data_IF_993238131674
#
_entry.id   IF_993238131674
#
_cell.length_a   1.000
_cell.length_b   1.000
_cell.length_c   1.000
_cell.angle_alpha   90.00
_cell.angle_beta   90.00
_cell.angle_gamma   90.00
#
_symmetry.space_group_name_H-M   'P 1'
#
loop_
_entity.id
_entity.type
_entity.pdbx_description
1 polymer ?
#
# COMPACT_ATOMS: atom_id res chain seq x y z
N UNK A 1 12.20 -22.49 -27.68
CA UNK A 1 11.31 -21.87 -25.96
C UNK A 1 12.05 -21.06 -26.03
N UNK A 2 11.60 -19.79 -25.63
CA UNK A 2 11.55 -18.45 -24.68
C UNK A 2 11.47 -18.84 -23.40
N UNK A 3 12.85 -18.63 -22.46
CA UNK A 3 13.15 -19.24 -21.09
C UNK A 3 13.84 -18.11 -20.26
N UNK A 4 13.17 -17.60 -19.08
CA UNK A 4 13.99 -16.42 -18.21
C UNK A 4 14.82 -17.38 -17.81
N UNK A 5 16.00 -16.63 -17.73
CA UNK A 5 17.59 -16.76 -17.11
C UNK A 5 17.72 -16.57 -15.89
N UNK A 6 16.85 -14.94 -15.77
CA UNK A 6 17.32 -14.49 -14.00
C UNK A 6 15.93 -13.74 -13.49
N UNK A 7 16.24 -13.94 -12.51
CA UNK A 7 15.56 -12.88 -11.96
C UNK A 7 15.08 -12.04 -12.32
N UNK A 8 13.44 -11.08 -12.26
CA UNK A 8 13.19 -9.89 -12.84
C UNK A 8 12.75 -8.89 -12.07
N UNK A 9 13.05 -9.43 -10.71
CA UNK A 9 13.63 -8.11 -9.11
C UNK A 9 14.79 -7.60 -9.74
N UNK A 10 14.40 -6.30 -9.65
CA UNK A 10 14.78 -4.86 -9.53
C UNK A 10 15.77 -4.65 -11.22
N UNK A 11 14.36 -5.22 -12.43
CA UNK A 11 14.70 -4.33 -13.34
C UNK A 11 14.47 -2.99 -13.52
N UNK A 12 15.00 -2.61 -14.12
CA UNK A 12 14.70 -0.47 -14.14
C UNK A 12 13.54 -0.67 -15.17
N UNK A 13 13.44 -1.32 -16.44
CA UNK A 13 12.46 -1.30 -17.44
C UNK A 13 11.18 -2.30 -16.92
N UNK A 14 10.41 -1.54 -17.27
CA UNK A 14 9.02 -2.68 -17.16
C UNK A 14 8.61 -3.31 -18.60
N UNK A 15 9.44 -3.00 -19.29
CA UNK A 15 9.01 -3.58 -21.38
C UNK A 15 10.51 -3.95 -21.72
N UNK A 16 9.96 -4.65 -22.39
CA UNK A 16 11.44 -5.22 -23.45
C UNK A 16 10.54 -5.57 -25.25
N UNK A 17 11.23 -5.57 -26.16
CA UNK A 17 11.21 -6.06 -27.30
C UNK A 17 12.45 -7.46 -27.79
N UNK A 18 11.95 -7.76 -28.15
CA UNK A 18 12.45 -8.87 -29.10
C UNK A 18 12.55 -8.90 -30.24
N UNK A 19 13.07 -9.00 -30.66
CA UNK A 19 12.96 -9.35 -32.31
C UNK A 19 13.93 -10.44 -32.87
N UNK A 20 13.06 -11.67 -33.29
CA UNK A 20 13.45 -13.02 -33.42
C UNK A 20 13.98 -12.92 -35.01
N UNK A 21 15.36 -12.93 -35.63
CA UNK A 21 15.08 -13.42 -36.79
C UNK A 21 14.84 -15.09 -37.63
N UNK A 22 14.21 -15.30 -37.87
CA UNK A 22 13.79 -16.71 -38.30
C UNK A 22 14.70 -16.78 -39.98
N UNK A 23 15.99 -17.70 -39.88
CA UNK A 23 16.58 -17.85 -41.35
C UNK A 23 16.04 -19.29 -41.89
N UNK A 24 16.37 -19.85 -42.64
CA UNK A 24 15.77 -21.30 -43.54
C UNK A 24 17.19 -21.59 -43.87
N UNK A 25 17.48 -22.68 -43.04
CA UNK A 25 18.55 -23.17 -43.65
C UNK A 25 19.08 -23.91 -44.95
N UNK A 26 20.11 -23.01 -45.61
CA UNK A 26 21.11 -23.05 -47.25
C UNK A 26 19.61 -22.29 -47.88
N UNK A 27 18.77 -21.70 -47.76
CA UNK A 27 18.27 -20.47 -48.45
C UNK A 27 18.80 -18.90 -48.11
N UNK A 28 19.23 -18.45 -49.09
CA UNK A 28 19.89 -16.90 -49.24
C UNK A 28 18.40 -16.19 -50.51
N UNK A 29 18.24 -15.04 -50.42
CA UNK A 29 16.82 -15.07 -48.92
C UNK A 29 15.28 -14.41 -48.53
N UNK A 30 14.82 -14.79 -48.33
CA UNK A 30 13.93 -14.31 -47.35
C UNK A 30 14.13 -14.57 -45.88
N UNK A 31 14.62 -13.40 -45.33
CA UNK A 31 14.75 -12.74 -43.49
C UNK A 31 12.97 -12.49 -43.36
N UNK A 32 12.33 -13.32 -41.98
CA UNK A 32 11.53 -12.68 -41.41
C UNK A 32 11.95 -12.61 -40.25
N UNK A 33 11.31 -11.86 -39.49
CA UNK A 33 11.16 -11.10 -38.32
C UNK A 33 10.08 -11.28 -37.39
N UNK A 34 10.22 -11.86 -36.36
CA UNK A 34 9.23 -12.26 -35.53
C UNK A 34 9.55 -11.04 -34.04
N UNK A 35 8.69 -10.00 -33.69
CA UNK A 35 8.66 -9.19 -32.46
C UNK A 35 7.90 -9.47 -31.58
N UNK A 36 8.29 -9.73 -30.49
CA UNK A 36 7.83 -10.21 -29.31
C UNK A 36 8.04 -8.95 -28.39
N UNK A 37 7.07 -8.27 -27.71
CA UNK A 37 6.59 -7.62 -26.60
C UNK A 37 6.67 -8.45 -25.40
N UNK A 38 7.44 -8.04 -24.56
CA UNK A 38 7.42 -8.52 -23.01
C UNK A 38 7.17 -7.28 -22.46
N UNK A 39 6.14 -7.53 -21.16
CA UNK A 39 5.53 -6.76 -20.02
C UNK A 39 5.66 -7.26 -18.86
N UNK A 40 6.97 -6.66 -18.04
CA UNK A 40 6.55 -7.06 -16.80
C UNK A 40 5.86 -6.54 -15.60
N UNK A 41 5.18 -7.20 -14.90
CA UNK A 41 4.21 -6.66 -13.81
C UNK A 41 5.35 -6.56 -12.51
N UNK A 42 5.10 -5.60 -12.09
CA UNK A 42 6.02 -5.64 -10.84
C UNK A 42 5.23 -5.84 -9.54
N UNK A 43 4.87 -7.61 -9.10
CA UNK A 43 4.43 -7.37 -7.99
C UNK A 43 4.89 -6.86 -6.68
N UNK A 44 4.38 -5.96 -6.35
CA UNK A 44 4.25 -5.26 -4.91
C UNK A 44 4.96 -5.71 -3.74
N UNK A 45 6.26 -5.78 -3.38
CA UNK A 45 6.81 -7.04 -2.58
C UNK A 45 7.20 -5.91 -1.05
N UNK A 46 6.70 -4.60 -1.36
CA UNK A 46 7.36 -3.99 -0.37
C UNK A 46 6.12 -3.50 0.30
N UNK A 47 6.36 -3.98 1.53
CA UNK A 47 5.45 -3.71 3.21
C UNK A 47 4.91 -2.14 3.52
N UNK A 48 3.85 -1.59 3.56
CA UNK A 48 4.07 -0.24 4.38
C UNK A 48 4.39 -0.08 5.47
N UNK A 49 5.64 1.05 5.29
CA UNK A 49 6.00 1.44 6.73
C UNK A 49 5.75 2.53 7.18
N UNK A 50 5.23 2.30 8.49
CA UNK A 50 4.21 3.92 9.51
C UNK A 50 5.89 4.85 9.57
N UNK A 51 5.80 5.79 9.61
CA UNK A 51 6.75 6.89 9.77
C UNK A 51 7.24 6.83 11.08
N UNK A 52 5.65 7.00 12.38
CA UNK A 52 5.95 7.31 13.80
C UNK A 52 5.51 5.72 14.39
N UNK A 53 6.12 5.03 15.05
CA UNK A 53 5.63 3.96 15.41
C UNK A 53 4.95 4.11 16.30
N UNK A 54 5.24 5.17 17.39
CA UNK A 54 4.20 5.46 18.78
C UNK A 54 3.70 7.14 18.61
N UNK A 55 2.54 7.76 19.15
CA UNK A 55 2.06 8.66 18.91
C UNK A 55 1.42 9.02 20.32
N UNK A 56 1.65 9.96 21.17
CA UNK A 56 0.91 10.44 22.43
C UNK A 56 -0.03 11.32 21.99
N UNK A 57 -1.56 11.35 22.08
CA UNK A 57 -2.13 12.40 21.74
C UNK A 57 -3.07 13.11 22.96
N UNK A 58 -3.43 13.98 23.60
CA UNK A 58 -4.41 14.41 24.35
C UNK A 58 -5.25 14.49 23.51
N UNK A 59 -6.49 14.61 24.48
CA UNK A 59 -7.78 15.08 23.11
C UNK A 59 -8.83 15.17 24.63
N UNK A 60 -9.56 16.12 24.13
CA UNK A 60 -10.94 16.79 24.56
C UNK A 60 -11.87 16.23 24.50
N UNK A 61 -13.10 16.02 25.07
CA UNK A 61 -14.28 15.80 24.54
C UNK A 61 -14.88 16.29 23.88
N UNK A 62 -14.90 17.52 23.78
CA UNK A 62 -15.65 18.34 22.66
C UNK A 62 -15.09 18.36 21.17
N UNK A 63 -13.87 17.86 21.10
CA UNK A 63 -13.35 17.43 19.67
C UNK A 63 -14.12 16.06 18.88
N UNK A 64 -15.35 15.84 19.17
CA UNK A 64 -15.85 14.40 18.40
C UNK A 64 -15.88 15.35 16.62
N UNK A 65 -16.21 14.04 15.75
CA UNK A 65 -15.79 14.61 14.74
C UNK A 65 -14.70 15.41 13.88
N UNK A 66 -13.85 16.03 15.16
CA UNK A 66 -12.89 16.63 14.19
C UNK A 66 -11.13 15.67 14.55
N UNK A 67 -10.52 15.70 13.46
CA UNK A 67 -9.85 15.02 13.22
C UNK A 67 -8.72 14.89 14.30
N UNK A 68 -7.83 14.14 15.26
CA UNK A 68 -7.25 14.94 16.50
C UNK A 68 -5.62 14.40 16.21
N UNK A 69 -5.47 13.45 15.42
CA UNK A 69 -3.88 12.95 14.83
C UNK A 69 -4.26 11.84 13.59
N UNK A 70 -2.82 11.52 12.95
CA UNK A 70 -3.03 11.23 11.64
C UNK A 70 -1.77 10.12 11.94
N UNK A 71 -1.97 9.14 11.38
CA UNK A 71 -1.03 8.05 10.89
C UNK A 71 -0.56 8.47 9.75
N UNK A 72 1.09 8.32 9.35
CA UNK A 72 1.33 8.07 7.82
C UNK A 72 2.25 7.20 8.01
N UNK A 73 1.55 6.17 6.25
CA UNK A 73 3.05 5.17 6.03
C UNK A 73 3.30 5.10 4.68
N UNK A 74 4.29 4.98 4.74
CA UNK A 74 4.67 4.69 2.85
C UNK A 74 5.21 3.53 2.73
N UNK A 75 5.58 3.35 1.52
CA UNK A 75 5.74 2.22 0.51
C UNK A 75 7.30 2.67 -0.61
N UNK A 76 7.58 2.07 -1.05
CA UNK A 76 8.77 2.03 -2.24
C UNK A 76 8.47 2.15 -3.37
N UNK A 77 7.04 1.69 -3.53
CA UNK A 77 6.17 1.80 -4.44
C UNK A 77 5.25 3.34 -4.57
N UNK A 78 5.29 4.53 -5.00
CA UNK A 78 4.66 5.29 -5.34
C UNK A 78 3.44 5.38 -5.85
N UNK A 79 3.11 4.32 -6.44
CA UNK A 79 1.04 3.80 -7.06
C UNK A 79 0.84 3.24 -6.27
N UNK A 80 1.04 2.40 -4.60
CA UNK A 80 0.85 1.81 -3.96
C UNK A 80 -0.17 2.73 -3.10
N UNK A 81 -1.34 1.95 -2.95
CA UNK A 81 -2.84 2.10 -2.38
C UNK A 81 -2.38 1.84 -1.07
N UNK A 82 -2.28 2.18 0.36
CA UNK A 82 -2.44 2.44 1.52
C UNK A 82 -3.51 2.40 2.16
N UNK A 83 -4.31 1.34 3.47
CA UNK A 83 -5.49 1.89 3.80
C UNK A 83 -5.24 1.10 4.97
N UNK A 84 -5.37 2.53 5.85
CA UNK A 84 -5.71 2.41 7.30
C UNK A 84 -6.70 1.96 8.34
N UNK A 85 -6.44 0.74 9.43
CA UNK A 85 -7.65 0.33 10.44
C UNK A 85 -7.21 0.28 11.55
N UNK A 86 -8.29 0.46 12.41
CA UNK A 86 -7.26 -0.12 13.91
C UNK A 86 -7.50 -1.59 14.03
N UNK A 87 -6.64 -1.56 14.63
CA UNK A 87 -6.69 -3.38 15.22
C UNK A 87 -7.55 -3.14 16.56
N UNK A 88 -8.90 -3.56 16.47
CA UNK A 88 -9.30 -3.24 17.97
C UNK A 88 -9.49 -4.59 18.61
N UNK A 89 -8.50 -4.43 19.90
CA UNK A 89 -8.68 -5.34 21.00
C UNK A 89 -10.31 -5.01 22.30
N UNK A 90 -10.09 -4.06 22.19
CA UNK A 90 -10.48 -3.28 23.33
C UNK A 90 -12.26 -2.57 23.26
N UNK A 91 -12.69 -2.88 21.52
CA UNK A 91 -13.87 -2.46 21.36
C UNK A 91 -13.76 -0.79 20.95
N UNK A 92 -12.30 -0.42 20.69
CA UNK A 92 -12.18 0.75 20.47
C UNK A 92 -12.71 1.49 19.43
N UNK A 93 -13.37 0.44 18.51
CA UNK A 93 -13.65 0.84 17.18
C UNK A 93 -14.99 1.66 17.38
N UNK A 94 -15.96 1.49 18.47
CA UNK A 94 -17.01 2.23 18.85
C UNK A 94 -17.04 3.71 19.52
N UNK A 95 -15.47 3.95 20.04
CA UNK A 95 -14.90 5.68 20.08
C UNK A 95 -14.30 6.40 19.27
N UNK A 96 -13.54 5.14 18.40
CA UNK A 96 -12.81 6.13 17.54
C UNK A 96 -12.85 5.54 16.11
N UNK A 97 -12.98 6.08 15.06
CA UNK A 97 -12.51 5.76 13.51
C UNK A 97 -11.55 6.46 13.09
N UNK A 98 -10.91 5.74 12.45
CA UNK A 98 -9.80 6.25 11.46
C UNK A 98 -10.61 6.35 9.88
N UNK A 99 -9.87 7.47 9.00
CA UNK A 99 -10.11 7.70 7.76
C UNK A 99 -9.10 6.38 6.98
N UNK A 100 -9.54 5.24 6.10
CA UNK A 100 -8.93 4.43 5.43
C UNK A 100 -8.07 4.97 4.92
N UNK A 101 -7.53 6.11 4.02
CA UNK A 101 -7.06 6.80 3.07
C UNK A 101 -5.98 7.55 3.36
N UNK A 102 -6.64 8.43 4.24
CA UNK A 102 -5.77 9.17 4.47
C UNK A 102 -5.23 9.25 6.33
N UNK A 103 -5.49 8.33 6.94
CA UNK A 103 -4.84 7.86 8.13
C UNK A 103 -5.41 8.80 9.35
N UNK A 104 -6.51 9.88 9.25
CA UNK A 104 -7.02 10.13 10.48
C UNK A 104 -7.62 10.07 11.23
N UNK A 105 -7.49 9.54 12.37
CA UNK A 105 -8.15 9.77 13.89
C UNK A 105 -9.09 10.58 14.26
N UNK A 106 -10.39 10.07 14.37
CA UNK A 106 -11.63 10.80 14.94
C UNK A 106 -12.41 10.70 16.10
N UNK A 107 -12.94 11.22 17.08
CA UNK A 107 -13.73 10.38 17.90
C UNK A 107 -14.84 10.48 17.21
N UNK A 108 -15.78 9.42 17.60
CA UNK A 108 -17.10 9.36 17.10
C UNK A 108 -18.49 9.98 17.83
N UNK A 109 -19.14 9.97 17.53
CA UNK A 109 -20.78 11.20 17.94
C UNK A 109 -20.97 10.22 19.16
N UNK A 110 -21.04 9.00 19.06
CA UNK A 110 -21.78 8.15 19.84
C UNK A 110 -21.19 8.62 21.73
N UNK A 111 -20.21 8.88 21.30
CA UNK A 111 -19.57 9.17 23.16
C UNK A 111 -20.10 10.47 23.84
N UNK A 112 -20.71 11.30 22.91
CA UNK A 112 -21.19 12.57 23.13
C UNK A 112 -21.82 12.60 24.64
N UNK A 113 -22.95 11.05 24.88
CA UNK A 113 -23.48 11.16 25.60
C UNK A 113 -22.98 9.98 26.83
N UNK A 114 -22.10 9.61 27.11
CA UNK A 114 -21.41 8.12 27.43
C UNK A 114 -20.36 8.74 28.74
N UNK A 115 -20.74 8.73 29.96
CA UNK A 115 -19.92 9.01 31.08
C UNK A 115 -19.29 7.84 31.66
N UNK A 116 -19.02 7.56 31.08
CA UNK A 116 -17.95 6.02 30.77
C UNK A 116 -16.79 6.26 30.18
N UNK A 117 -15.82 7.25 30.01
CA UNK A 117 -14.87 7.09 28.97
C UNK A 117 -13.34 7.22 30.23
N UNK A 118 -12.67 5.95 29.48
CA UNK A 118 -11.04 6.07 30.38
C UNK A 118 -10.62 7.46 30.11
N UNK A 119 -9.50 7.07 31.14
CA UNK A 119 -9.02 8.65 30.88
C UNK A 119 -7.90 8.13 29.49
N UNK A 120 -7.20 7.32 29.62
CA UNK A 120 -6.49 6.63 27.99
C UNK A 120 -6.84 5.45 27.79
N UNK A 121 -6.38 5.77 26.44
CA UNK A 121 -6.47 5.04 25.59
C UNK A 121 -5.69 4.26 24.94
N UNK A 122 -5.23 2.84 24.32
CA UNK A 122 -3.98 2.24 23.09
C UNK A 122 -4.69 1.86 22.11
N UNK A 123 -4.15 2.64 20.96
CA UNK A 123 -4.67 2.09 20.06
C UNK A 123 -3.57 2.20 18.85
N UNK A 124 -4.25 0.41 18.52
CA UNK A 124 -3.25 -0.55 17.56
C UNK A 124 -3.71 -0.01 16.52
N UNK A 125 -2.93 0.51 15.19
CA UNK A 125 -3.31 1.11 13.95
C UNK A 125 -2.24 -0.41 12.66
N UNK A 126 -3.37 -0.61 11.94
CA UNK A 126 -2.48 -1.14 10.62
C UNK A 126 -2.34 -0.36 9.22
N UNK A 127 -1.56 -0.59 8.64
CA UNK A 127 -1.26 0.31 7.49
C UNK A 127 -1.13 -0.50 6.01
#
# INVERSE_FOLDING_TARGET
SIRLIRSLIDLSNASYWLSIRLTRYRAHPPHTYVHIHISIRQENFYLPQCINIYQNVKIYDYLIEYPFARIEATTINKNSFIEYTIIDNDKNDKIFSIDKQKGFIQLLTTIQNNRRLKSDYLLIINA
#
